data_IF_321832736373
#
_entry.id   IF_321832736373
#
_cell.length_a   1.000
_cell.length_b   1.000
_cell.length_c   1.000
_cell.angle_alpha   90.00
_cell.angle_beta   90.00
_cell.angle_gamma   90.00
#
_symmetry.space_group_name_H-M   'P 1'
#
loop_
_entity.id
_entity.type
_entity.pdbx_description
1 polymer ?
#
# COMPACT_ATOMS: atom_id res chain seq x y z
N UNK A 1 -28.84 4.00 0.28
CA UNK A 1 -27.73 3.87 -0.02
C UNK A 1 -27.10 5.25 0.18
N UNK A 2 -26.22 4.97 1.17
CA UNK A 2 -25.24 6.38 1.08
C UNK A 2 -24.16 6.84 0.34
N UNK A 3 -24.08 6.75 -0.84
CA UNK A 3 -22.98 7.11 -1.92
C UNK A 3 -21.28 7.70 -1.46
N UNK A 4 -21.66 8.65 -0.38
CA UNK A 4 -20.66 9.14 0.82
C UNK A 4 -19.50 8.22 1.55
N UNK A 5 -20.41 7.18 1.36
CA UNK A 5 -19.63 5.79 2.14
C UNK A 5 -19.41 4.62 1.00
N UNK A 6 -20.50 4.90 0.07
CA UNK A 6 -20.13 3.88 -1.10
C UNK A 6 -19.04 3.47 -1.58
N UNK A 7 -18.91 4.87 -2.01
CA UNK A 7 -17.68 5.34 -3.27
C UNK A 7 -16.49 5.27 -2.98
N UNK A 8 -15.90 5.68 -1.68
CA UNK A 8 -14.68 5.34 -1.18
C UNK A 8 -14.74 3.88 -0.71
N UNK A 9 -15.35 2.81 0.12
CA UNK A 9 -15.09 1.93 -0.15
C UNK A 9 -14.78 1.20 -1.25
N UNK A 10 -15.49 1.42 -2.49
CA UNK A 10 -15.48 0.67 -3.37
C UNK A 10 -13.87 1.19 -4.05
N UNK A 11 -13.79 2.33 -4.25
CA UNK A 11 -12.16 2.61 -4.53
C UNK A 11 -11.02 2.31 -3.98
N UNK A 12 -11.19 1.89 -1.85
CA UNK A 12 -10.24 1.48 -1.54
C UNK A 12 -10.42 -0.33 -1.83
N UNK A 13 -11.20 -0.94 -2.22
CA UNK A 13 -11.46 -2.36 -2.52
C UNK A 13 -10.38 -2.32 -4.06
N UNK A 14 -10.63 -1.60 -4.82
CA UNK A 14 -10.34 -2.08 -6.10
C UNK A 14 -8.84 -1.58 -5.78
N UNK A 15 -8.18 -0.69 -5.63
CA UNK A 15 -7.08 0.08 -5.30
C UNK A 15 -6.04 -1.41 -4.30
N UNK A 16 -6.99 -1.96 -3.45
CA UNK A 16 -6.36 -3.13 -2.80
C UNK A 16 -6.30 -4.28 -3.85
N UNK A 17 -7.16 -4.68 -4.37
CA UNK A 17 -7.32 -6.15 -5.06
C UNK A 17 -6.32 -5.42 -5.97
N UNK A 18 -5.80 -4.16 -6.87
CA UNK A 18 -4.89 -4.11 -8.14
C UNK A 18 -3.61 -4.16 -7.01
N UNK A 19 -3.06 -3.84 -5.71
CA UNK A 19 -2.11 -4.36 -4.91
C UNK A 19 -1.90 -5.76 -4.88
N UNK A 20 -2.98 -6.55 -4.62
CA UNK A 20 -3.04 -7.95 -3.87
C UNK A 20 -2.22 -8.57 -5.07
N UNK A 21 -2.78 -8.23 -6.14
CA UNK A 21 -2.78 -8.66 -7.37
C UNK A 21 -0.88 -9.21 -8.33
N UNK A 22 -0.67 -7.92 -7.59
CA UNK A 22 1.08 -7.70 -7.78
C UNK A 22 1.87 -8.01 -7.02
N UNK A 23 1.59 -8.08 -5.46
CA UNK A 23 1.60 -8.69 -4.57
C UNK A 23 1.82 -10.88 -4.74
N UNK A 24 0.51 -11.04 -5.06
CA UNK A 24 0.53 -12.87 -5.61
C UNK A 24 1.62 -12.99 -6.52
N UNK A 25 1.53 -12.10 -8.04
CA UNK A 25 2.80 -12.07 -8.75
C UNK A 25 4.39 -12.37 -8.27
N UNK A 26 4.41 -11.29 -7.24
CA UNK A 26 5.54 -11.33 -6.76
C UNK A 26 5.85 -12.36 -6.13
N UNK A 27 5.22 -12.77 -5.30
CA UNK A 27 5.19 -14.21 -3.94
C UNK A 27 5.42 -15.58 -5.37
N UNK A 28 4.40 -15.99 -6.43
CA UNK A 28 4.68 -16.89 -7.17
C UNK A 28 6.13 -17.03 -7.78
N UNK A 29 6.45 -15.37 -8.24
CA UNK A 29 7.77 -15.28 -8.96
C UNK A 29 9.05 -15.76 -7.51
N UNK A 30 8.95 -15.25 -7.02
CA UNK A 30 10.06 -15.78 -5.28
C UNK A 30 9.54 -17.24 -5.02
N UNK A 31 8.32 -18.05 -4.74
CA UNK A 31 8.65 -19.49 -4.63
C UNK A 31 9.26 -20.21 -5.67
N UNK A 32 9.15 -19.76 -6.87
CA UNK A 32 10.03 -20.48 -8.15
C UNK A 32 10.90 -19.97 -8.10
N UNK A 33 11.90 -19.29 -7.49
CA UNK A 33 13.12 -18.81 -7.27
C UNK A 33 13.36 -18.03 -8.74
N UNK A 34 12.58 -17.28 -9.13
CA UNK A 34 12.85 -16.62 -10.47
C UNK A 34 13.09 -15.28 -10.14
N UNK A 35 13.58 -14.56 -10.79
CA UNK A 35 13.49 -13.44 -10.47
C UNK A 35 12.53 -12.15 -10.60
N UNK A 36 12.15 -11.88 -8.62
CA UNK A 36 11.20 -10.99 -8.38
C UNK A 36 11.58 -9.27 -7.61
N UNK A 37 12.31 -9.23 -8.16
CA UNK A 37 12.87 -7.41 -7.69
C UNK A 37 12.07 -6.45 -8.41
N UNK A 38 11.75 -6.28 -9.30
CA UNK A 38 10.74 -5.65 -9.83
C UNK A 38 9.24 -5.64 -9.20
N UNK A 39 8.78 -6.68 -9.43
CA UNK A 39 7.28 -7.27 -8.57
C UNK A 39 7.37 -7.12 -7.26
N UNK A 40 8.36 -7.52 -6.20
CA UNK A 40 8.18 -7.39 -5.09
C UNK A 40 8.72 -5.98 -4.80
N UNK A 41 9.44 -5.75 -5.00
CA UNK A 41 9.82 -3.46 -4.87
C UNK A 41 7.99 -2.82 -5.05
N UNK A 42 7.57 -3.09 -6.79
CA UNK A 42 5.77 -2.53 -6.97
C UNK A 42 5.13 -3.31 -6.02
N UNK A 43 4.92 -4.40 -5.65
CA UNK A 43 4.49 -4.88 -4.71
C UNK A 43 4.08 -4.33 -3.11
N UNK A 44 5.59 -3.62 -2.48
CA UNK A 44 5.61 -3.66 -1.55
C UNK A 44 5.01 -1.24 -1.38
N UNK A 45 5.36 -1.06 -2.58
CA UNK A 45 4.92 0.29 -2.96
C UNK A 45 3.02 0.44 -2.75
N UNK A 46 2.74 -0.06 -3.58
CA UNK A 46 1.43 -0.37 -4.13
C UNK A 46 0.47 -0.86 -2.65
N UNK A 47 1.39 -2.13 -2.07
CA UNK A 47 -0.17 -2.88 -0.97
C UNK A 47 0.51 -1.75 0.24
N UNK A 48 1.79 -0.68 0.71
CA UNK A 48 1.46 0.46 1.61
C UNK A 48 0.69 0.99 1.16
N UNK A 49 0.61 1.60 -0.07
CA UNK A 49 0.03 2.92 -0.38
C UNK A 49 -1.48 2.75 -0.65
N UNK A 50 -2.01 1.69 -0.77
CA UNK A 50 -3.36 1.28 -0.60
C UNK A 50 -3.97 0.81 0.82
N UNK A 51 -3.34 0.05 1.90
CA UNK A 51 -3.29 0.05 2.95
C UNK A 51 -3.39 1.15 4.10
N UNK A 52 -2.67 1.84 3.33
CA UNK A 52 -2.95 3.32 4.72
C UNK A 52 -3.97 4.23 4.07
N UNK A 53 -4.22 4.25 2.28
CA UNK A 53 -5.54 4.93 2.20
C UNK A 53 -6.77 4.31 2.27
N UNK A 54 -6.76 3.08 2.95
CA UNK A 54 -8.07 2.56 2.94
C UNK A 54 -8.14 2.55 5.06
N UNK A 55 -6.72 2.78 5.31
CA UNK A 55 -7.19 3.06 6.88
C UNK A 55 -7.17 4.46 7.25
N UNK A 56 -6.74 5.75 6.15
CA UNK A 56 -7.26 6.91 6.57
C UNK A 56 -8.70 7.22 6.16
N UNK A 57 -9.15 6.65 5.29
CA UNK A 57 -10.89 6.88 4.95
C UNK A 57 -11.72 6.16 5.86
N UNK A 58 -11.05 5.20 6.26
CA UNK A 58 -11.63 4.45 7.94
C UNK A 58 -11.76 5.30 9.08
N UNK A 59 -10.68 5.85 9.04
CA UNK A 59 -10.62 6.98 10.61
C UNK A 59 -11.65 8.28 10.06
N UNK A 60 -11.56 8.75 8.69
CA UNK A 60 -12.00 9.76 8.36
C UNK A 60 -13.85 9.31 8.63
N UNK A 61 -14.04 8.24 8.13
CA UNK A 61 -15.75 7.59 8.32
C UNK A 61 -15.94 7.62 9.75
N UNK A 62 -15.53 7.33 10.54
CA UNK A 62 -15.21 6.89 12.05
C UNK A 62 -15.65 8.47 12.94
N UNK A 63 -15.11 9.53 12.11
CA UNK A 63 -15.01 10.61 12.70
C UNK A 63 -14.12 10.93 13.62
N UNK A 64 -14.53 11.21 14.89
CA UNK A 64 -14.15 11.44 16.11
C UNK A 64 -13.76 9.91 17.19
N UNK A 65 -14.90 9.06 16.47
CA UNK A 65 -14.33 7.41 17.33
C UNK A 65 -13.28 7.00 16.46
N UNK A 66 -12.68 7.23 15.41
CA UNK A 66 -11.49 7.02 14.91
C UNK A 66 -10.80 7.47 15.34
N UNK A 67 -10.21 8.23 16.33
CA UNK A 67 -9.21 8.19 17.19
C UNK A 67 -9.16 7.38 18.65
N UNK A 68 -10.68 7.04 18.79
CA UNK A 68 -10.54 5.92 19.67
C UNK A 68 -10.18 4.94 20.01
N UNK A 69 -9.71 4.30 21.56
CA UNK A 69 -9.56 2.67 21.26
C UNK A 69 -10.43 2.00 21.42
N UNK A 70 -11.52 2.75 21.60
CA UNK A 70 -12.86 1.37 21.29
C UNK A 70 -13.33 0.80 20.14
N UNK A 71 -12.05 0.90 19.20
CA UNK A 71 -12.42 0.34 17.75
C UNK A 71 -11.14 0.55 17.47
N UNK A 72 -10.48 -0.48 16.30
CA UNK A 72 -9.03 -0.95 16.17
C UNK A 72 -8.87 0.27 14.89
N UNK A 73 -9.23 1.13 14.25
CA UNK A 73 -9.21 1.67 13.32
C UNK A 73 -7.95 3.09 13.39
N UNK A 74 -8.29 3.15 14.79
CA UNK A 74 -6.42 4.12 14.77
C UNK A 74 -5.76 3.34 15.31
N UNK A 75 -5.62 2.18 15.37
CA UNK A 75 -4.23 1.19 15.50
C UNK A 75 -3.96 0.79 14.19
N UNK A 76 -4.97 0.71 13.38
CA UNK A 76 -4.61 0.27 11.92
C UNK A 76 -4.06 1.60 10.95
N UNK A 77 -4.69 2.67 11.30
CA UNK A 77 -4.11 3.90 10.77
C UNK A 77 -2.42 3.86 11.01
N UNK A 78 -2.07 3.71 12.35
CA UNK A 78 -0.79 3.45 12.60
C UNK A 78 0.47 2.65 12.02
N UNK A 79 -0.01 1.62 12.54
CA UNK A 79 0.68 0.39 11.35
C UNK A 79 0.46 0.79 9.97
N UNK A 80 -0.83 0.92 9.23
CA UNK A 80 -0.35 1.18 7.98
C UNK A 80 0.51 2.05 7.80
N UNK A 81 0.36 3.45 8.45
CA UNK A 81 1.65 4.40 8.33
C UNK A 81 2.91 3.82 8.32
N UNK A 82 3.04 3.26 9.20
CA UNK A 82 4.89 2.73 9.22
C UNK A 82 5.43 1.64 7.95
N UNK A 83 4.11 0.98 7.23
CA UNK A 83 4.51 0.13 5.91
C UNK A 83 5.18 1.48 5.14
N UNK A 84 4.36 2.24 5.23
CA UNK A 84 5.34 3.59 4.12
C UNK A 84 7.06 4.22 3.82
N UNK A 85 7.45 3.91 5.06
CA UNK A 85 8.75 4.06 5.66
C UNK A 85 9.45 2.84 6.03
N UNK A 86 8.81 1.88 6.80
CA UNK A 86 9.59 0.71 6.92
C UNK A 86 9.38 -0.60 5.90
N UNK A 87 10.08 -1.74 6.00
CA UNK A 87 11.71 -1.73 6.10
C UNK A 87 12.21 -0.48 5.44
N UNK A 88 11.93 -0.15 4.27
CA UNK A 88 12.78 1.10 3.37
C UNK A 88 11.42 2.10 2.65
N UNK A 89 11.74 3.08 2.99
CA UNK A 89 10.60 4.54 2.20
C UNK A 89 10.12 3.90 0.88
N UNK A 90 9.14 4.62 0.80
CA UNK A 90 8.56 4.16 -0.49
C UNK A 90 9.82 5.20 -1.59
N UNK A 91 10.08 6.22 -1.73
CA UNK A 91 11.40 6.93 -2.10
C UNK A 91 11.84 6.22 -2.61
N UNK A 92 12.51 4.63 -1.72
CA UNK A 92 13.44 3.51 -2.11
C UNK A 92 13.19 2.87 -3.56
N UNK A 93 11.56 2.39 -2.95
CA UNK A 93 11.09 2.10 -4.06
C UNK A 93 11.33 2.36 -5.38
N UNK A 94 10.73 3.86 -5.54
CA UNK A 94 10.46 4.45 -6.99
C UNK A 94 12.08 4.77 -7.40
N UNK A 95 13.63 5.47 -6.40
CA UNK A 95 14.87 4.78 -6.67
C UNK A 95 14.85 3.78 -7.62
N UNK A 96 14.95 2.32 -6.94
CA UNK A 96 14.72 1.51 -7.34
C UNK A 96 14.37 1.22 -8.53
N UNK A 97 12.62 1.69 -8.63
CA UNK A 97 12.10 0.73 -10.65
C UNK A 97 12.75 2.24 -11.16
N UNK A 98 12.69 3.63 -10.72
CA UNK A 98 13.55 4.48 -11.89
C UNK A 98 14.79 3.62 -12.77
N UNK A 99 16.19 3.73 -11.57
CA UNK A 99 17.31 3.39 -12.00
C UNK A 99 17.43 2.09 -11.97
N UNK A 100 16.54 0.62 -11.78
CA UNK A 100 17.24 -0.66 -12.17
C UNK A 100 16.13 -1.42 -13.28
N UNK A 101 15.34 -0.65 -13.05
CA UNK A 101 13.80 -1.81 -14.10
C UNK A 101 13.88 -0.26 -15.04
N UNK A 102 13.77 0.99 -14.81
CA UNK A 102 13.85 1.93 -16.07
C UNK A 102 15.27 2.56 -16.67
N UNK A 103 15.86 2.06 -16.16
CA UNK A 103 17.43 2.64 -16.55
C UNK A 103 17.91 3.94 -16.28
N UNK A 104 16.89 5.04 -15.86
CA UNK A 104 17.02 6.30 -15.96
C UNK A 104 18.26 6.50 -14.96
N UNK A 105 19.12 7.20 -15.24
CA UNK A 105 20.11 8.22 -14.06
C UNK A 105 19.38 8.11 -13.09
N UNK A 106 20.67 7.95 -11.97
CA UNK A 106 20.45 7.74 -10.65
C UNK A 106 20.31 9.29 -10.27
N UNK A 107 19.41 10.00 -9.77
CA UNK A 107 19.33 11.29 -8.58
C UNK A 107 20.21 10.75 -7.43
N UNK A 108 21.65 11.49 -7.38
CA UNK A 108 22.67 11.31 -6.54
C UNK A 108 22.89 9.81 -6.39
#
# INVERSE_FOLDING_TARGET
MNQGLQFPLADSLARLDAAELVLRKATWLYDRDEPCGREANTAKYLCADAGFEATDRALQTHGGMGYSEEYDVARYFREARLLKIAPLPQEMVLNYLGSRVLGLPRSY
#
